data_IF_601869236748
#
_entry.id   IF_601869236748
#
_cell.length_a   1.000
_cell.length_b   1.000
_cell.length_c   1.000
_cell.angle_alpha   90.00
_cell.angle_beta   90.00
_cell.angle_gamma   90.00
#
_symmetry.space_group_name_H-M   'P 1'
#
loop_
_entity.id
_entity.type
_entity.pdbx_description
1 polymer ?
#
# COMPACT_ATOMS: atom_id res chain seq x y z
N UNK A 1 9.66 19.45 1.12
CA UNK A 1 9.41 19.25 2.25
C UNK A 1 8.67 18.62 2.59
N UNK A 2 8.67 17.53 3.10
CA UNK A 2 7.27 17.01 3.74
C UNK A 2 6.73 17.43 4.92
N UNK A 3 5.97 18.04 4.77
CA UNK A 3 5.00 18.48 5.79
C UNK A 3 4.65 16.93 6.56
N UNK A 4 4.69 17.46 7.97
CA UNK A 4 4.28 16.21 9.12
C UNK A 4 3.36 15.49 8.65
N UNK A 5 2.41 16.69 8.24
CA UNK A 5 0.77 16.03 8.16
C UNK A 5 0.88 14.84 6.90
N UNK A 6 1.55 15.62 5.99
CA UNK A 6 1.72 14.69 4.89
C UNK A 6 2.00 13.31 4.57
N UNK A 7 2.99 13.44 6.08
CA UNK A 7 3.87 11.84 6.33
C UNK A 7 3.02 11.29 6.70
N UNK A 8 2.49 11.54 7.77
CA UNK A 8 1.46 10.72 8.44
C UNK A 8 0.00 10.18 8.40
N UNK A 9 -0.47 11.41 7.25
CA UNK A 9 -1.68 10.50 6.33
C UNK A 9 -1.03 9.46 5.34
N UNK A 10 0.12 9.53 4.84
CA UNK A 10 0.81 8.81 3.91
C UNK A 10 0.62 7.18 4.83
N UNK A 11 1.50 7.27 6.15
CA UNK A 11 1.56 6.20 6.90
C UNK A 11 0.12 5.85 7.32
N UNK A 12 -0.53 6.51 7.63
CA UNK A 12 -2.47 6.07 8.10
C UNK A 12 -2.78 5.65 6.92
N UNK A 13 -2.58 5.66 5.46
CA UNK A 13 -2.59 5.00 4.55
C UNK A 13 -2.20 3.49 4.24
N UNK A 14 -0.77 3.21 4.86
CA UNK A 14 -0.07 2.09 4.62
C UNK A 14 -0.73 1.18 5.49
N UNK A 15 -0.99 1.96 6.95
CA UNK A 15 -1.52 0.74 7.87
C UNK A 15 -2.82 0.27 7.35
N UNK A 16 -3.93 1.21 6.54
CA UNK A 16 -4.98 0.80 6.31
C UNK A 16 -4.69 -0.38 5.04
N UNK A 17 -3.97 0.60 4.34
CA UNK A 17 -4.32 -0.53 3.37
C UNK A 17 -3.30 -2.48 3.57
N UNK A 18 -2.73 -2.20 4.85
CA UNK A 18 -2.10 -3.54 4.84
C UNK A 18 -3.63 -4.40 6.09
N UNK A 19 -4.06 -3.72 6.58
CA UNK A 19 -5.40 -3.81 7.15
C UNK A 19 -6.38 -4.68 6.25
N UNK A 20 -6.41 -3.96 4.74
CA UNK A 20 -7.33 -4.54 4.04
C UNK A 20 -6.92 -5.60 3.43
N UNK A 21 -5.64 -5.79 3.20
CA UNK A 21 -5.13 -7.34 2.54
C UNK A 21 -5.09 -8.24 3.38
N UNK A 22 -5.11 -8.25 5.03
CA UNK A 22 -5.46 -9.31 5.82
C UNK A 22 -6.67 -9.55 5.79
N UNK A 23 -8.02 -8.64 5.17
CA UNK A 23 -8.98 -9.07 5.36
C UNK A 23 -9.18 -9.99 4.00
N UNK A 24 -8.46 -10.07 3.03
CA UNK A 24 -8.42 -10.31 1.56
C UNK A 24 -8.21 -11.79 2.02
N UNK A 25 -6.64 -12.10 2.79
CA UNK A 25 -6.18 -12.90 2.84
C UNK A 25 -7.27 -13.82 3.91
N UNK A 26 -8.11 -13.66 4.73
CA UNK A 26 -8.41 -14.28 5.59
C UNK A 26 -10.19 -14.21 4.72
N UNK A 27 -10.11 -14.07 3.58
CA UNK A 27 -11.39 -14.21 2.78
C UNK A 27 -12.65 -13.41 3.46
N UNK A 28 -12.18 -12.66 4.65
CA UNK A 28 -13.45 -11.73 4.90
C UNK A 28 -14.11 -10.56 4.45
N UNK A 29 -13.11 -9.73 3.19
CA UNK A 29 -13.74 -9.03 2.59
C UNK A 29 -14.13 -9.16 1.59
N UNK A 30 -15.46 -8.30 0.96
CA UNK A 30 -15.79 -8.70 -0.08
C UNK A 30 -15.06 -8.55 -1.35
N UNK A 31 -15.13 -9.40 -2.40
CA UNK A 31 -14.09 -9.39 -3.82
C UNK A 31 -14.12 -8.44 -4.35
N UNK A 32 -15.30 -7.78 -4.85
CA UNK A 32 -15.34 -6.55 -5.78
C UNK A 32 -14.85 -5.23 -4.76
N UNK A 33 -15.01 -5.42 -3.33
CA UNK A 33 -14.46 -4.57 -2.85
C UNK A 33 -13.21 -4.47 -2.50
N UNK A 34 -12.39 -5.57 -2.45
CA UNK A 34 -10.85 -5.72 -2.30
C UNK A 34 -10.41 -4.85 -3.73
N UNK A 35 -11.33 -5.78 -5.34
CA UNK A 35 -10.58 -4.67 -6.61
C UNK A 35 -10.35 -3.37 -6.28
N UNK A 36 -11.10 -3.16 -5.86
CA UNK A 36 -11.24 -1.51 -5.32
C UNK A 36 -10.27 -0.87 -4.58
N UNK A 37 -9.74 -1.59 -3.60
CA UNK A 37 -8.56 -1.07 -2.76
C UNK A 37 -7.29 -1.63 -3.38
N UNK A 38 -7.49 -2.65 -4.23
CA UNK A 38 -6.21 -2.99 -4.78
C UNK A 38 -5.99 -1.77 -6.19
N UNK A 39 -7.16 -1.34 -6.70
CA UNK A 39 -6.83 -0.06 -8.00
C UNK A 39 -6.51 0.80 -6.58
N UNK A 40 -6.79 0.92 -6.01
CA UNK A 40 -6.43 2.10 -4.96
C UNK A 40 -4.89 2.05 -4.66
N UNK A 41 -4.57 0.58 -4.11
CA UNK A 41 -2.96 0.82 -3.72
C UNK A 41 -2.27 1.20 -4.89
N UNK A 42 -2.64 0.80 -6.16
CA UNK A 42 -1.68 1.20 -7.25
C UNK A 42 -1.67 1.83 -7.87
N UNK A 43 -2.59 3.11 -7.38
CA UNK A 43 -2.76 4.50 -7.89
C UNK A 43 -2.11 5.33 -6.64
N UNK A 44 -1.87 4.83 -5.71
CA UNK A 44 -0.90 5.57 -4.43
C UNK A 44 0.32 5.43 -4.90
N UNK A 45 0.70 3.85 -5.28
CA UNK A 45 1.82 3.47 -5.56
C UNK A 45 2.97 4.08 -6.95
N UNK A 46 1.71 5.22 -7.79
CA UNK A 46 2.19 5.75 -8.64
C UNK A 46 2.81 7.21 -8.37
N UNK A 47 2.58 7.75 -7.10
CA UNK A 47 2.74 9.12 -6.38
C UNK A 47 4.28 8.86 -5.76
N UNK A 48 5.55 9.72 -6.41
CA UNK A 48 6.41 9.43 -5.77
C UNK A 48 6.89 9.49 -4.48
N UNK A 49 5.95 10.71 -3.61
CA UNK A 49 6.44 10.55 -2.49
C UNK A 49 5.38 9.69 -1.45
N UNK A 50 4.76 9.25 -1.95
CA UNK A 50 4.19 8.04 -1.13
C UNK A 50 4.88 6.84 -1.24
N UNK A 51 5.73 6.75 -2.29
CA UNK A 51 6.96 5.48 -2.33
C UNK A 51 7.96 5.67 -1.79
N UNK A 52 8.30 7.02 -1.86
CA UNK A 52 9.61 7.35 -1.01
C UNK A 52 8.92 6.97 0.85
N UNK A 53 8.03 7.15 1.17
CA UNK A 53 7.21 6.79 2.44
C UNK A 53 7.43 5.27 2.62
N UNK A 54 6.67 5.18 1.42
CA UNK A 54 6.98 3.39 1.78
C UNK A 54 7.93 2.96 1.80
N UNK A 55 9.19 3.10 1.34
CA UNK A 55 10.05 2.83 1.47
C UNK A 55 11.01 2.88 2.38
N UNK A 56 10.63 3.94 3.50
CA UNK A 56 11.43 4.54 4.33
C UNK A 56 10.77 3.36 5.76
N UNK A 57 9.56 3.25 5.68
CA UNK A 57 8.75 2.94 6.62
C UNK A 57 8.45 1.00 6.84
N UNK A 58 8.90 0.63 5.23
CA UNK A 58 8.13 -0.29 5.05
C UNK A 58 8.85 -1.82 6.35
N UNK A 59 9.58 -1.83 6.97
CA UNK A 59 10.10 -2.64 7.74
C UNK A 59 9.13 -2.76 9.05
N UNK A 60 8.49 -1.67 8.97
CA UNK A 60 7.40 -1.99 10.36
C UNK A 60 6.57 -2.76 10.02
N UNK A 61 6.10 -2.83 8.61
CA UNK A 61 5.00 -3.85 8.22
C UNK A 61 5.32 -5.51 8.30
N UNK A 62 4.17 -6.26 8.04
CA UNK A 62 4.55 -7.80 7.91
C UNK A 62 5.20 -8.34 6.61
N UNK A 63 5.81 -9.46 6.79
CA UNK A 63 7.02 -9.62 5.60
C UNK A 63 6.14 -10.13 4.45
N UNK A 64 4.71 -10.45 4.81
CA UNK A 64 3.74 -11.01 3.82
C UNK A 64 3.37 -9.53 3.14
N UNK A 65 3.03 -8.31 3.46
CA UNK A 65 2.33 -7.34 3.16
C UNK A 65 3.38 -6.84 2.07
N UNK A 66 5.02 -6.64 2.35
CA UNK A 66 6.14 -6.16 2.05
C UNK A 66 6.09 -6.93 0.26
N UNK A 67 6.49 -8.24 0.47
CA UNK A 67 6.07 -8.85 -0.39
C UNK A 67 5.26 -8.92 -1.46
N UNK A 68 3.69 -8.44 -0.86
CA UNK A 68 2.56 -8.29 -1.78
C UNK A 68 2.78 -6.49 -2.28
N UNK A 69 3.11 -5.74 -1.37
CA UNK A 69 2.86 -3.89 -1.70
C UNK A 69 4.22 -3.96 -3.23
N UNK A 70 5.64 -4.63 -2.35
CA UNK A 70 6.60 -4.70 -3.14
C UNK A 70 6.35 -5.10 -5.13
N UNK A 71 5.41 -6.14 -4.99
CA UNK A 71 5.19 -6.80 -6.12
C UNK A 71 4.14 -5.96 -7.24
N UNK A 72 3.42 -4.98 -6.38
CA UNK A 72 2.43 -4.34 -7.19
C UNK A 72 3.76 -3.42 -7.80
N UNK A 73 4.96 -2.56 -7.60
CA UNK A 73 5.56 -1.91 -8.00
C UNK A 73 6.60 -2.02 -8.98
N UNK A 74 6.81 -3.30 -9.52
CA UNK A 74 7.41 -3.82 -10.42
C UNK A 74 6.45 -4.53 -11.70
N UNK A 75 5.23 -3.85 -11.58
CA UNK A 75 4.20 -4.15 -12.90
C UNK A 75 4.03 -2.80 -13.64
N UNK A 76 4.41 -1.61 -12.28
CA UNK A 76 4.54 -0.22 -13.10
C UNK A 76 5.68 -0.14 -14.06
N UNK A 77 6.72 -0.92 -14.26
CA UNK A 77 7.95 -0.70 -14.85
C UNK A 77 7.68 -0.96 -16.16
N UNK A 78 6.79 -2.40 -16.68
CA UNK A 78 6.55 -3.37 -17.67
C UNK A 78 5.49 -2.27 -18.63
N UNK A 79 5.23 -1.39 -18.41
CA UNK A 79 3.73 -1.01 -18.92
C UNK A 79 4.05 0.70 -19.57
#
# INVERSE_FOLDING_TARGET
VDTPEEYYVSVAFLDLFEFMFRLHKTKTIDPLLWQRWHKLIQMFLTIPKFKKIWDETKQSHTTEFIEFFDSLQDLGKNS
#
